data_IF_611965716103
#
_entry.id   IF_611965716103
#
_cell.length_a   1.000
_cell.length_b   1.000
_cell.length_c   1.000
_cell.angle_alpha   90.00
_cell.angle_beta   90.00
_cell.angle_gamma   90.00
#
_symmetry.space_group_name_H-M   'P 1'
#
loop_
_entity.id
_entity.type
_entity.pdbx_description
1 polymer ?
#
# COMPACT_ATOMS: atom_id res chain seq x y z
N UNK A 1 -18.67 -34.76 49.67
CA UNK A 1 -17.72 -34.48 48.71
C UNK A 1 -17.75 -33.28 48.05
N UNK A 2 -16.61 -32.43 47.83
CA UNK A 2 -16.57 -31.21 47.32
C UNK A 2 -15.69 -31.25 46.20
N UNK A 3 -16.06 -30.55 45.21
CA UNK A 3 -14.36 -29.97 44.24
C UNK A 3 -14.41 -29.11 44.08
N UNK A 4 -13.54 -28.31 43.49
CA UNK A 4 -13.11 -26.61 43.52
C UNK A 4 -11.71 -26.51 42.58
N UNK A 5 -11.25 -25.85 42.28
CA UNK A 5 -10.02 -25.37 41.06
C UNK A 5 -9.53 -24.29 41.30
N UNK A 6 -8.70 -24.79 41.23
CA UNK A 6 -7.58 -23.09 41.77
C UNK A 6 -6.24 -23.58 39.86
N UNK A 7 -6.27 -22.27 39.88
CA UNK A 7 -4.99 -22.01 38.46
C UNK A 7 -5.80 -22.44 36.77
N UNK A 8 -6.65 -22.52 36.87
CA UNK A 8 -7.71 -23.42 36.06
C UNK A 8 -7.92 -22.53 34.58
N UNK A 9 -7.77 -21.51 34.69
CA UNK A 9 -8.28 -20.53 33.55
C UNK A 9 -6.73 -20.15 32.22
N UNK A 10 -5.90 -20.27 32.73
CA UNK A 10 -4.96 -19.28 32.25
C UNK A 10 -3.48 -20.64 31.87
N UNK A 11 -2.24 -21.11 30.73
CA UNK A 11 -1.56 -21.54 30.62
C UNK A 11 -0.57 -22.02 32.10
N UNK A 12 -0.24 -22.84 32.14
CA UNK A 12 0.41 -23.65 33.19
C UNK A 12 -0.50 -24.74 34.38
N UNK A 13 0.33 -24.85 35.40
CA UNK A 13 -0.20 -25.79 36.41
C UNK A 13 -1.66 -25.62 36.95
N UNK A 14 -2.68 -26.49 37.02
CA UNK A 14 -3.99 -26.41 37.61
C UNK A 14 -4.21 -27.45 38.38
N UNK A 15 -4.83 -27.43 39.35
CA UNK A 15 -5.15 -28.18 40.79
C UNK A 15 -7.04 -28.44 40.36
N UNK A 16 -7.42 -29.70 40.63
CA UNK A 16 -8.33 -30.10 41.35
C UNK A 16 -8.27 -30.66 42.42
N UNK A 17 -9.05 -29.62 43.25
CA UNK A 17 -9.30 -30.03 44.69
C UNK A 17 -10.43 -31.22 45.38
N UNK A 18 -10.31 -32.44 45.50
CA UNK A 18 -11.20 -32.87 46.29
C UNK A 18 -11.47 -33.39 47.19
N UNK A 19 -12.70 -32.70 47.88
CA UNK A 19 -12.81 -32.43 49.65
C UNK A 19 -13.62 -33.56 50.10
N UNK A 20 -13.51 -35.06 50.45
CA UNK A 20 -14.18 -35.93 50.99
C UNK A 20 -14.90 -35.65 51.94
N UNK A 21 -14.02 -35.21 52.89
CA UNK A 21 -14.23 -34.86 54.59
C UNK A 21 -13.79 -33.35 54.76
N UNK A 22 -14.03 -32.74 56.13
CA UNK A 22 -13.52 -31.69 56.67
C UNK A 22 -12.10 -31.93 56.30
N UNK A 23 -11.20 -33.07 56.52
CA UNK A 23 -9.90 -33.32 57.05
C UNK A 23 -9.27 -34.50 56.15
N UNK A 24 -10.17 -34.89 55.17
CA UNK A 24 -9.73 -35.75 53.79
C UNK A 24 -10.18 -35.24 52.50
N UNK A 25 -9.18 -35.78 51.91
CA UNK A 25 -8.95 -35.39 50.38
C UNK A 25 -7.46 -34.99 49.22
N UNK A 26 -7.63 -34.92 48.31
CA UNK A 26 -6.55 -35.08 47.66
C UNK A 26 -6.87 -34.27 46.42
N UNK A 27 -5.80 -33.87 45.75
CA UNK A 27 -5.47 -32.63 44.32
C UNK A 27 -4.92 -33.64 43.86
N UNK A 28 -5.59 -33.33 42.59
CA UNK A 28 -5.15 -33.78 41.09
C UNK A 28 -4.68 -32.87 40.68
N UNK A 29 -3.22 -32.83 39.70
CA UNK A 29 -2.03 -31.74 39.09
C UNK A 29 -2.71 -31.68 37.61
N UNK A 30 -2.95 -31.39 36.88
CA UNK A 30 -3.15 -31.07 35.52
C UNK A 30 -2.27 -30.01 34.83
N UNK A 31 -2.08 -29.88 33.83
CA UNK A 31 -1.05 -28.88 32.89
C UNK A 31 -2.08 -28.09 31.49
N UNK A 32 -2.39 -26.73 31.58
CA UNK A 32 -3.09 -26.43 30.89
C UNK A 32 -1.96 -25.96 29.91
N UNK A 33 -2.32 -26.54 28.34
CA UNK A 33 -0.83 -25.86 27.51
C UNK A 33 -1.93 -24.90 26.34
N UNK A 34 -0.84 -24.09 26.00
CA UNK A 34 -1.57 -23.15 25.11
C UNK A 34 -2.03 -23.64 23.93
N UNK A 35 -2.67 -22.62 23.21
CA UNK A 35 -3.91 -23.17 22.16
C UNK A 35 -2.66 -22.46 21.05
N UNK A 36 -2.98 -23.29 19.92
CA UNK A 36 -2.54 -22.75 18.87
C UNK A 36 -3.22 -21.35 18.32
N UNK A 37 -2.40 -20.49 17.94
CA UNK A 37 -3.02 -19.42 17.16
C UNK A 37 -3.75 -19.72 15.58
N UNK A 38 -3.14 -20.44 15.27
CA UNK A 38 -3.99 -21.18 14.03
C UNK A 38 -5.31 -21.82 14.39
N UNK A 39 -5.26 -21.51 15.17
CA UNK A 39 -7.56 -22.48 15.73
C UNK A 39 -8.01 -21.25 15.77
N UNK A 40 -7.61 -19.77 15.95
CA UNK A 40 -8.51 -18.66 15.98
C UNK A 40 -8.83 -17.97 14.59
N UNK A 41 -10.10 -18.00 14.27
CA UNK A 41 -10.57 -17.02 13.36
C UNK A 41 -9.88 -15.49 13.05
N UNK A 42 -8.73 -15.25 12.00
CA UNK A 42 -8.17 -13.89 12.17
C UNK A 42 -9.06 -13.36 11.03
N UNK A 43 -9.17 -12.22 11.28
CA UNK A 43 -10.11 -11.19 9.96
C UNK A 43 -9.19 -9.85 10.07
N UNK A 44 -9.04 -9.07 9.40
CA UNK A 44 -8.61 -7.29 8.98
C UNK A 44 -9.71 -7.15 8.34
N UNK A 45 -9.43 -5.37 8.22
CA UNK A 45 -10.50 -4.64 7.15
C UNK A 45 -10.09 -4.39 6.17
N UNK A 46 -10.64 -4.51 4.90
CA UNK A 46 -10.34 -3.74 3.59
C UNK A 46 -9.85 -2.72 3.41
N UNK A 47 -8.80 -1.97 2.84
CA UNK A 47 -8.25 -0.75 3.21
C UNK A 47 -8.14 -0.25 1.71
N UNK A 48 -8.04 0.88 1.20
CA UNK A 48 -7.60 1.85 0.22
C UNK A 48 -6.26 2.39 -0.12
N UNK A 49 -5.86 2.03 -1.39
CA UNK A 49 -4.79 2.32 -1.71
C UNK A 49 -4.36 3.94 -1.44
N UNK A 50 -2.85 3.81 -0.80
CA UNK A 50 -2.53 5.15 -0.70
C UNK A 50 -1.35 5.25 -0.99
N UNK A 51 -0.79 4.60 -1.66
CA UNK A 51 0.85 4.40 -1.69
C UNK A 51 1.79 4.51 -0.81
N UNK A 52 1.22 4.31 0.35
CA UNK A 52 2.13 4.36 1.47
C UNK A 52 2.07 2.74 1.97
N UNK A 53 2.59 2.20 3.34
CA UNK A 53 2.47 0.97 4.44
C UNK A 53 1.16 0.88 4.76
N UNK A 54 0.45 0.59 4.85
CA UNK A 54 -1.01 0.05 5.08
C UNK A 54 -0.66 -0.82 6.58
N UNK A 55 -1.25 -0.62 7.94
CA UNK A 55 -1.21 -1.41 9.36
C UNK A 55 -2.53 -1.71 9.53
N UNK A 56 -3.59 -2.18 8.64
CA UNK A 56 -4.77 -2.41 9.50
C UNK A 56 -4.96 -3.40 10.67
N UNK A 57 -5.91 -2.99 11.77
CA UNK A 57 -5.71 -3.72 12.88
C UNK A 57 -6.71 -5.40 12.40
N UNK A 58 -6.20 -6.29 13.26
CA UNK A 58 -6.60 -7.75 13.67
C UNK A 58 -7.42 -7.80 14.46
N UNK A 59 -9.08 -8.37 14.02
CA UNK A 59 -9.80 -8.99 14.89
C UNK A 59 -9.58 -10.20 15.04
N UNK A 60 -9.66 -11.11 16.15
CA UNK A 60 -9.56 -12.07 16.40
C UNK A 60 -10.44 -13.11 17.01
N UNK A 61 -11.04 -14.00 16.89
CA UNK A 61 -12.11 -14.89 17.91
C UNK A 61 -11.69 -16.53 18.00
N UNK A 62 -11.44 -16.87 19.23
CA UNK A 62 -11.23 -18.52 19.64
C UNK A 62 -12.23 -19.28 20.59
N UNK A 63 -13.10 -19.87 20.05
CA UNK A 63 -14.02 -20.55 20.43
C UNK A 63 -15.38 -19.10 20.69
N UNK A 64 -15.47 -18.74 19.57
CA UNK A 64 -16.86 -17.45 19.94
C UNK A 64 -16.17 -16.32 21.19
N UNK A 65 -14.97 -16.91 21.61
CA UNK A 65 -14.65 -15.60 22.66
C UNK A 65 -13.65 -14.95 22.07
N UNK A 66 -13.81 -13.04 21.86
CA UNK A 66 -12.69 -12.05 21.60
C UNK A 66 -11.30 -12.28 22.04
N UNK A 67 -10.20 -12.48 21.15
CA UNK A 67 -8.83 -12.31 21.80
C UNK A 67 -8.54 -11.41 21.83
N UNK A 68 -7.21 -10.50 22.45
CA UNK A 68 -6.78 -9.14 21.95
C UNK A 68 -5.07 -9.38 21.57
N UNK A 69 -4.71 -8.18 20.70
CA UNK A 69 -3.66 -7.70 20.77
C UNK A 69 -3.02 -7.35 22.03
N UNK A 70 -1.60 -7.95 22.25
CA UNK A 70 -0.77 -7.39 23.23
C UNK A 70 -1.27 -8.59 24.60
N UNK A 71 -2.60 -9.17 24.44
CA UNK A 71 -2.65 -9.93 25.75
C UNK A 71 -2.55 -11.46 25.12
N UNK A 72 -3.29 -12.02 23.79
CA UNK A 72 -3.83 -13.50 23.66
C UNK A 72 -2.55 -13.46 22.04
N UNK A 73 -2.04 -12.35 21.82
CA UNK A 73 -1.21 -12.58 20.36
C UNK A 73 -0.37 -11.19 20.13
N UNK A 74 0.45 -10.93 19.45
CA UNK A 74 1.04 -9.81 19.18
C UNK A 74 0.80 -9.96 17.30
N UNK A 75 1.24 -8.54 16.59
CA UNK A 75 1.29 -8.05 15.23
C UNK A 75 2.72 -8.86 15.12
N UNK A 76 3.57 -9.32 14.40
CA UNK A 76 4.94 -9.46 14.44
C UNK A 76 5.22 -8.68 12.79
N UNK A 77 4.21 -8.99 11.59
CA UNK A 77 4.90 -8.31 10.57
C UNK A 77 3.82 -7.50 9.66
N UNK A 78 3.88 -6.91 8.57
CA UNK A 78 3.15 -6.93 7.43
C UNK A 78 3.56 -7.02 6.33
N UNK A 79 3.44 -7.63 5.35
CA UNK A 79 4.22 -8.16 3.76
C UNK A 79 2.83 -7.83 2.83
N UNK A 80 3.00 -7.18 2.09
CA UNK A 80 2.19 -7.15 0.32
C UNK A 80 1.24 -6.12 0.90
N UNK A 81 1.99 -4.69 1.90
CA UNK A 81 1.25 -4.08 2.39
C UNK A 81 1.01 -2.45 1.97
N UNK A 82 1.59 -2.40 0.69
CA UNK A 82 1.63 -1.01 -0.18
C UNK A 82 0.75 -1.41 -1.42
N UNK A 83 0.82 -1.83 -1.92
CA UNK A 83 0.23 -2.05 -3.49
C UNK A 83 -0.79 -2.51 -3.55
N UNK A 84 -1.72 -2.75 -4.12
CA UNK A 84 -3.00 -3.05 -4.37
C UNK A 84 -3.30 -4.61 -4.25
N UNK A 85 -4.11 -4.97 -4.08
CA UNK A 85 -3.81 -6.70 -3.80
C UNK A 85 -4.08 -7.24 -2.03
N UNK A 86 -3.63 -8.17 -2.38
CA UNK A 86 -3.82 -8.98 -1.20
C UNK A 86 -2.88 -9.09 0.54
N UNK A 87 -2.43 -7.71 0.86
CA UNK A 87 -2.30 -7.74 2.15
C UNK A 87 -2.23 -9.12 3.55
N UNK A 88 -0.97 -9.00 3.85
CA UNK A 88 -0.38 -10.18 4.88
C UNK A 88 0.01 -9.54 6.33
N UNK A 89 -0.95 -9.85 7.47
CA UNK A 89 -0.69 -9.64 8.91
C UNK A 89 -0.16 -10.90 9.62
N UNK A 90 0.87 -11.00 9.65
CA UNK A 90 1.36 -11.94 10.56
C UNK A 90 1.82 -12.06 12.14
N UNK A 91 0.69 -12.89 12.57
CA UNK A 91 0.45 -12.80 13.81
C UNK A 91 1.07 -14.07 15.11
N UNK A 92 1.76 -13.54 16.40
CA UNK A 92 1.81 -14.86 17.12
C UNK A 92 1.24 -14.73 18.43
N UNK A 93 1.06 -16.16 18.51
CA UNK A 93 0.46 -16.34 19.70
C UNK A 93 1.54 -16.06 21.32
N UNK A 94 0.42 -15.76 22.22
CA UNK A 94 1.80 -15.33 23.33
C UNK A 94 0.79 -15.61 24.28
N UNK A 95 1.54 -16.03 25.53
CA UNK A 95 0.60 -16.34 26.83
C UNK A 95 -0.25 -17.48 26.75
N UNK A 96 -1.90 -17.39 27.02
CA UNK A 96 -2.61 -18.74 26.60
C UNK A 96 -2.63 -19.27 25.44
N UNK A 97 -1.32 -18.73 24.44
CA UNK A 97 -1.62 -19.01 22.85
C UNK A 97 -0.13 -19.02 22.73
N UNK A 98 -0.14 -19.91 21.53
CA UNK A 98 1.17 -19.91 20.85
C UNK A 98 1.20 -19.99 19.46
N UNK A 99 2.22 -20.22 18.68
CA UNK A 99 2.49 -20.67 17.46
C UNK A 99 2.36 -19.18 16.53
N UNK A 100 2.13 -19.34 15.56
CA UNK A 100 2.00 -18.22 14.33
C UNK A 100 0.58 -18.34 13.29
N UNK A 101 -0.21 -17.27 12.84
CA UNK A 101 -1.42 -17.36 11.76
C UNK A 101 -1.03 -16.07 10.92
N UNK A 102 -1.62 -16.22 10.50
CA UNK A 102 -1.69 -14.84 9.05
C UNK A 102 -3.13 -14.13 9.55
N UNK A 103 -3.78 -13.01 9.44
CA UNK A 103 -4.85 -12.56 8.53
C UNK A 103 -4.62 -11.74 7.41
N UNK A 104 -5.24 -11.95 6.73
CA UNK A 104 -5.33 -11.38 5.18
C UNK A 104 -6.17 -9.96 5.06
N UNK A 105 -6.03 -8.70 4.05
CA UNK A 105 -6.45 -7.78 3.92
C UNK A 105 -6.76 -7.14 2.54
N UNK A 106 -7.80 -7.04 1.71
CA UNK A 106 -7.68 -6.54 0.58
C UNK A 106 -7.15 -4.61 0.46
N UNK A 107 -6.15 -4.30 -0.12
CA UNK A 107 -6.29 -3.13 -0.58
C UNK A 107 -6.62 -2.74 -2.06
N UNK A 108 -7.87 -1.71 -1.74
CA UNK A 108 -8.82 -1.50 -3.03
C UNK A 108 -8.20 -0.37 -3.33
N UNK A 109 -7.67 -0.44 -4.91
CA UNK A 109 -7.03 0.66 -6.17
C UNK A 109 -8.42 0.82 -6.79
N UNK A 110 -9.84 1.57 -6.45
CA UNK A 110 -10.86 1.80 -6.91
C UNK A 110 -10.64 3.28 -7.77
N UNK A 111 -11.32 3.51 -8.92
CA UNK A 111 -11.34 4.83 -9.47
C UNK A 111 -11.84 6.14 -8.73
N UNK A 112 -11.18 7.45 -9.04
CA UNK A 112 -11.55 8.10 -8.15
C UNK A 112 -11.67 9.25 -9.15
N UNK A 113 -12.69 10.16 -8.36
CA UNK A 113 -12.64 11.80 -9.03
C UNK A 113 -11.46 12.68 -8.82
N UNK A 114 -10.37 12.59 -9.95
CA UNK A 114 -9.29 13.37 -9.66
C UNK A 114 -10.04 15.04 -10.33
N UNK A 115 -10.88 15.15 -10.45
CA UNK A 115 -11.59 16.20 -10.70
C UNK A 115 -11.22 16.90 -12.06
N UNK A 116 -11.38 16.12 -13.26
CA UNK A 116 -11.36 16.41 -14.72
C UNK A 116 -12.32 15.84 -15.38
N UNK A 117 -13.06 17.05 -15.97
CA UNK A 117 -14.47 16.45 -17.01
C UNK A 117 -13.96 15.51 -18.00
N UNK A 118 -13.06 15.24 -18.88
CA UNK A 118 -12.59 14.59 -19.32
C UNK A 118 -11.96 12.83 -18.82
N UNK A 119 -11.78 12.90 -17.71
CA UNK A 119 -11.44 11.14 -17.00
C UNK A 119 -12.84 10.76 -16.35
N UNK A 120 -12.92 9.80 -16.93
CA UNK A 120 -14.16 9.02 -16.82
C UNK A 120 -13.92 7.86 -16.21
N UNK A 121 -14.80 7.66 -14.61
CA UNK A 121 -14.44 6.81 -13.41
C UNK A 121 -14.34 5.22 -14.29
N UNK A 122 -14.58 4.97 -15.26
CA UNK A 122 -15.04 3.76 -15.72
C UNK A 122 -14.27 3.54 -17.03
N UNK A 123 -12.79 4.46 -17.18
CA UNK A 123 -11.50 4.26 -17.95
C UNK A 123 -10.65 3.22 -16.71
N UNK A 124 -9.48 2.96 -17.03
CA UNK A 124 -8.87 1.78 -16.56
C UNK A 124 -7.75 2.65 -15.64
N UNK A 125 -7.43 3.96 -16.26
CA UNK A 125 -6.34 4.71 -15.26
C UNK A 125 -6.77 5.81 -14.41
N UNK A 126 -7.88 6.11 -13.87
CA UNK A 126 -8.43 6.81 -13.14
C UNK A 126 -8.39 6.41 -11.75
N UNK A 127 -6.98 5.93 -11.26
CA UNK A 127 -7.02 4.89 -10.12
C UNK A 127 -6.05 5.47 -9.23
N UNK A 128 -5.88 5.80 -7.87
CA UNK A 128 -4.72 6.59 -7.02
C UNK A 128 -3.47 5.90 -7.27
N UNK A 129 -3.43 4.45 -7.91
CA UNK A 129 -1.91 4.07 -8.06
C UNK A 129 -1.46 4.48 -9.64
N UNK A 130 -2.15 4.99 -10.06
CA UNK A 130 -1.88 5.36 -11.51
C UNK A 130 -2.01 6.85 -11.89
N UNK A 131 -3.10 7.48 -11.90
CA UNK A 131 -3.64 9.02 -12.15
C UNK A 131 -2.62 9.52 -10.91
N UNK A 132 -3.60 9.11 -9.57
CA UNK A 132 -2.89 9.69 -8.84
C UNK A 132 -1.96 9.96 -8.76
N UNK A 133 -1.63 8.73 -8.61
CA UNK A 133 0.70 8.83 -8.55
C UNK A 133 1.03 9.98 -9.42
N UNK A 134 0.58 9.74 -10.47
CA UNK A 134 1.27 11.02 -11.36
C UNK A 134 1.09 12.53 -11.22
N UNK A 135 -0.29 12.85 -10.74
CA UNK A 135 -0.57 13.82 -10.34
C UNK A 135 0.22 14.59 -9.04
N UNK A 136 0.10 13.20 -7.80
CA UNK A 136 0.64 13.79 -6.44
C UNK A 136 2.19 14.11 -6.42
N UNK A 137 3.38 13.31 -7.16
CA UNK A 137 4.54 13.31 -7.50
C UNK A 137 4.67 14.71 -8.69
N UNK A 138 4.15 15.01 -9.25
CA UNK A 138 3.68 16.55 -10.68
C UNK A 138 4.48 15.81 -11.57
N UNK A 139 4.07 14.63 -11.75
CA UNK A 139 4.82 14.24 -13.17
C UNK A 139 4.21 14.83 -14.73
N UNK A 140 2.76 14.88 -13.70
CA UNK A 140 1.93 15.00 -15.02
C UNK A 140 0.21 16.20 -14.26
N UNK A 141 0.19 16.90 -14.99
CA UNK A 141 -0.71 18.17 -14.95
C UNK A 141 -2.14 17.80 -16.13
N UNK A 142 -2.95 18.73 -15.51
CA UNK A 142 -3.94 18.96 -16.28
C UNK A 142 -3.62 20.20 -17.19
N UNK A 143 -3.97 20.75 -18.34
CA UNK A 143 -4.41 21.89 -18.81
C UNK A 143 -5.08 23.08 -18.14
N UNK A 144 -4.88 24.15 -18.44
CA UNK A 144 -5.34 25.48 -17.84
C UNK A 144 -6.48 25.49 -18.12
N UNK A 145 -7.41 24.97 -19.24
CA UNK A 145 -9.17 24.72 -19.31
C UNK A 145 -9.72 23.63 -18.59
N UNK A 146 -8.85 22.72 -17.58
CA UNK A 146 -9.56 21.61 -16.28
C UNK A 146 -9.73 20.20 -17.00
N UNK A 147 -9.59 20.50 -18.50
CA UNK A 147 -9.08 18.99 -18.75
C UNK A 147 -7.84 17.85 -18.90
N UNK A 148 -7.95 16.72 -18.30
CA UNK A 148 -6.78 16.26 -18.20
C UNK A 148 -5.96 15.92 -19.97
N UNK A 149 -6.60 15.83 -21.05
CA UNK A 149 -6.39 15.67 -22.34
C UNK A 149 -6.11 13.31 -22.78
N UNK A 150 -6.64 13.03 -21.47
CA UNK A 150 -6.67 11.16 -21.79
C UNK A 150 -6.75 10.76 -22.72
N UNK A 151 -7.33 11.24 -23.73
CA UNK A 151 -7.31 10.89 -25.05
C UNK A 151 -6.33 11.67 -26.61
N UNK A 152 -5.49 12.64 -26.04
CA UNK A 152 -4.71 13.53 -26.75
C UNK A 152 -3.57 12.65 -27.03
N UNK A 153 -2.86 12.64 -28.29
CA UNK A 153 -1.98 12.05 -28.84
C UNK A 153 -0.64 12.87 -27.81
N UNK A 154 0.16 12.02 -27.24
CA UNK A 154 1.27 13.00 -26.41
C UNK A 154 1.93 13.62 -27.96
N UNK A 155 2.14 14.52 -27.43
CA UNK A 155 3.49 15.12 -28.29
C UNK A 155 5.04 15.41 -27.14
N UNK A 156 5.75 15.48 -28.78
CA UNK A 156 7.58 15.01 -28.03
C UNK A 156 7.64 16.07 -26.58
N UNK A 157 7.19 17.23 -26.56
CA UNK A 157 7.01 18.52 -25.52
C UNK A 157 6.24 18.21 -24.30
N UNK A 158 5.04 17.83 -23.78
CA UNK A 158 4.80 17.31 -23.02
C UNK A 158 5.41 15.99 -21.92
N UNK A 159 5.78 15.13 -23.35
CA UNK A 159 6.64 13.98 -23.13
C UNK A 159 7.75 14.28 -22.23
N UNK A 160 8.35 14.95 -22.83
CA UNK A 160 10.23 15.36 -22.41
C UNK A 160 9.74 16.16 -21.30
N UNK A 161 8.32 16.95 -20.66
CA UNK A 161 8.17 17.32 -19.47
C UNK A 161 7.94 16.52 -18.43
N UNK A 162 7.40 15.36 -18.62
CA UNK A 162 6.73 14.68 -17.91
C UNK A 162 8.34 13.85 -17.22
N UNK A 163 9.10 13.50 -18.23
CA UNK A 163 10.59 12.82 -17.86
C UNK A 163 11.19 13.55 -17.03
N UNK A 164 11.69 15.58 -17.45
CA UNK A 164 12.19 16.27 -16.76
C UNK A 164 11.37 16.18 -14.93
N UNK A 165 10.44 16.20 -14.85
CA UNK A 165 9.54 16.54 -13.42
C UNK A 165 9.74 14.86 -13.02
N UNK A 166 9.96 13.81 -13.73
CA UNK A 166 10.27 12.47 -12.81
C UNK A 166 12.00 12.60 -12.21
N UNK A 167 12.52 13.49 -12.90
CA UNK A 167 14.16 13.74 -12.76
C UNK A 167 14.20 14.56 -11.65
N UNK A 168 13.09 15.62 -10.82
CA UNK A 168 13.16 16.49 -9.64
C UNK A 168 13.44 18.05 -10.56
N UNK A 169 13.28 18.15 -11.89
CA UNK A 169 13.26 19.47 -12.96
C UNK A 169 14.54 20.37 -12.94
N UNK A 170 15.36 19.44 -13.05
CA UNK A 170 16.85 19.87 -12.96
C UNK A 170 16.89 21.42 -13.63
N UNK A 171 17.50 22.49 -13.58
CA UNK A 171 17.62 23.68 -14.07
C UNK A 171 19.42 23.64 -14.87
N UNK A 172 19.17 23.55 -16.32
CA UNK A 172 20.84 23.35 -16.88
C UNK A 172 20.98 24.40 -17.74
N UNK A 173 21.95 24.41 -17.99
CA UNK A 173 22.20 25.16 -19.54
C UNK A 173 23.08 24.25 -21.16
N UNK A 174 22.28 24.52 -21.97
CA UNK A 174 22.23 24.09 -23.27
C UNK A 174 22.01 24.91 -24.21
N UNK A 175 22.27 24.48 -25.69
CA UNK A 175 22.21 25.47 -26.58
C UNK A 175 20.43 25.22 -26.93
N UNK A 176 20.20 26.16 -27.75
CA UNK A 176 18.82 26.25 -28.22
C UNK A 176 18.51 25.79 -29.35
N UNK A 177 16.85 24.99 -29.38
CA UNK A 177 16.47 24.87 -30.70
C UNK A 177 15.97 25.40 -30.76
N UNK A 178 15.80 25.93 -32.50
CA UNK A 178 15.39 27.15 -33.28
C UNK A 178 14.06 27.19 -33.33
N UNK A 179 13.26 26.09 -32.95
CA UNK A 179 11.80 26.27 -32.87
C UNK A 179 11.36 25.62 -31.44
N UNK A 180 11.83 26.11 -30.38
CA UNK A 180 11.32 26.18 -29.14
C UNK A 180 11.06 27.38 -28.47
N UNK A 181 10.35 27.80 -27.69
CA UNK A 181 9.78 29.01 -27.04
C UNK A 181 10.28 28.43 -25.76
N UNK A 182 11.10 28.75 -25.39
CA UNK A 182 11.62 28.53 -23.71
C UNK A 182 10.84 29.20 -22.46
N UNK A 183 10.13 30.17 -23.00
CA UNK A 183 9.14 30.56 -21.97
C UNK A 183 8.49 29.80 -22.11
N UNK A 184 7.76 28.98 -22.78
CA UNK A 184 6.84 27.68 -22.25
C UNK A 184 6.89 27.02 -21.34
N UNK A 185 5.87 25.96 -20.83
CA UNK A 185 5.85 25.16 -20.00
C UNK A 185 6.97 23.92 -20.46
N UNK A 186 7.20 23.59 -21.44
CA UNK A 186 8.32 22.52 -21.84
C UNK A 186 9.64 23.20 -22.03
N UNK A 187 9.60 24.45 -21.96
CA UNK A 187 10.93 25.14 -22.37
C UNK A 187 12.39 24.56 -21.29
N UNK A 188 12.03 24.09 -20.01
CA UNK A 188 13.19 23.91 -19.33
C UNK A 188 13.58 22.67 -19.53
N UNK A 189 12.78 21.82 -20.22
CA UNK A 189 12.60 20.29 -19.87
C UNK A 189 13.29 20.23 -20.93
N UNK A 190 12.91 20.35 -22.65
CA UNK A 190 13.53 20.00 -23.91
C UNK A 190 15.24 20.87 -23.31
N UNK A 191 15.18 21.63 -22.87
CA UNK A 191 16.52 22.68 -22.50
C UNK A 191 17.71 21.31 -21.66
N UNK A 192 16.80 21.11 -20.89
CA UNK A 192 17.39 19.70 -19.89
C UNK A 192 17.49 18.27 -20.81
N UNK A 193 16.60 17.85 -21.34
CA UNK A 193 16.93 16.82 -22.23
C UNK A 193 17.92 16.60 -23.63
N UNK A 194 18.28 18.31 -24.22
CA UNK A 194 19.70 18.32 -24.74
C UNK A 194 20.47 18.31 -24.16
N UNK A 195 20.30 18.78 -22.29
CA UNK A 195 22.30 18.73 -22.28
C UNK A 195 22.23 17.46 -21.19
N UNK A 196 21.37 16.49 -21.18
CA UNK A 196 21.98 15.61 -20.71
C UNK A 196 21.71 14.39 -21.38
N UNK A 197 21.65 14.36 -22.92
CA UNK A 197 21.34 14.05 -24.16
C UNK A 197 20.25 12.49 -24.51
N UNK A 198 19.82 13.03 -23.46
CA UNK A 198 18.12 12.55 -23.17
C UNK A 198 17.42 12.53 -24.87
N UNK A 199 17.57 13.92 -25.61
CA UNK A 199 17.48 13.90 -26.89
C UNK A 199 18.13 15.03 -27.68
N UNK A 200 18.02 14.00 -29.12
CA UNK A 200 19.20 14.87 -29.79
C UNK A 200 18.93 16.15 -30.70
N UNK A 201 17.17 16.27 -31.03
CA UNK A 201 16.81 16.64 -32.47
C UNK A 201 16.96 16.02 -33.07
N UNK A 202 17.00 16.99 -34.49
CA UNK A 202 16.81 16.82 -36.11
C UNK A 202 18.25 17.52 -36.26
N UNK A 203 18.59 17.49 -37.39
CA UNK A 203 19.91 17.37 -38.66
C UNK A 203 19.62 19.07 -38.60
N UNK A 204 18.37 19.44 -38.49
CA UNK A 204 18.21 20.80 -38.75
C UNK A 204 18.04 22.06 -37.45
N UNK A 205 18.53 21.66 -36.44
CA UNK A 205 18.88 22.38 -35.39
C UNK A 205 17.30 22.50 -34.42
N UNK A 206 16.29 21.66 -35.24
CA UNK A 206 14.65 21.81 -34.08
C UNK A 206 14.28 20.46 -33.65
N UNK A 207 13.66 20.72 -32.47
CA UNK A 207 13.15 19.86 -31.84
C UNK A 207 11.63 18.81 -31.82
N UNK A 208 10.69 20.22 -32.54
CA UNK A 208 9.47 19.75 -32.95
C UNK A 208 8.57 19.18 -31.75
N UNK A 209 8.27 20.24 -30.86
CA UNK A 209 7.79 19.99 -29.58
C UNK A 209 6.14 19.39 -29.45
N UNK A 210 5.40 20.47 -30.92
CA UNK A 210 4.11 19.64 -31.28
C UNK A 210 3.61 18.45 -31.89
N UNK A 211 4.67 17.76 -32.37
CA UNK A 211 4.78 16.75 -33.00
C UNK A 211 4.91 15.00 -32.13
N UNK A 212 3.52 14.25 -32.60
CA UNK A 212 3.41 13.50 -31.76
C UNK A 212 4.53 12.26 -31.71
N UNK A 213 4.63 11.49 -30.46
CA UNK A 213 5.38 10.42 -30.61
C UNK A 213 4.68 9.61 -30.43
N UNK A 214 5.74 8.54 -31.35
CA UNK A 214 5.80 7.16 -32.46
C UNK A 214 6.23 6.24 -30.81
N UNK A 215 5.21 4.71 -30.42
CA UNK A 215 5.69 4.45 -29.90
C UNK A 215 7.39 3.55 -29.77
N UNK A 216 7.99 4.02 -31.15
CA UNK A 216 9.17 3.45 -31.13
C UNK A 216 10.13 4.39 -30.23
N UNK A 217 9.70 5.46 -29.94
CA UNK A 217 9.97 6.72 -29.67
C UNK A 217 9.57 6.92 -27.67
N UNK A 218 9.13 6.32 -27.17
CA UNK A 218 8.85 5.80 -25.77
C UNK A 218 9.48 4.91 -25.05
#
# INVERSE_FOLDING_TARGET
>A
MIVSYRNDRNVGTATVIVSVTSDEGFDIIFEIVPADIADAILSSENMRYTGQPLEPRVFAMYNYIGIGVGSDFEIVSYENNVESGTGIIHVRGIGNFTGIATAEFEILDVADDFGFPDVRPDDWYPKQSILGYALDHGFMHGHDNGMFGSYDSITRGPFVTTLHNMTGSPQVGAAAFDDVGYSQHYGPAIRWARATGVVSGYGDNTFRPERPVMCEEL
#
